data_IF_828749124842
#
_entry.id   IF_828749124842
#
_cell.length_a   1.000
_cell.length_b   1.000
_cell.length_c   1.000
_cell.angle_alpha   90.00
_cell.angle_beta   90.00
_cell.angle_gamma   90.00
#
_symmetry.space_group_name_H-M   'P 1'
#
loop_
_entity.id
_entity.type
_entity.pdbx_description
1 polymer ?
#
# COMPACT_ATOMS: atom_id res chain seq x y z
N UNK A 1 -12.04 26.25 -20.23
CA UNK A 1 -12.59 25.34 -19.16
C UNK A 1 -10.92 25.69 -18.30
N UNK A 2 -10.65 26.09 -17.03
CA UNK A 2 -9.77 26.06 -16.06
C UNK A 2 -8.42 25.04 -16.27
N UNK A 3 -7.49 24.88 -16.27
CA UNK A 3 -6.35 24.08 -16.44
C UNK A 3 -6.76 23.03 -15.25
N UNK A 4 -7.14 23.20 -14.31
CA UNK A 4 -7.47 22.03 -13.12
C UNK A 4 -8.61 20.97 -13.86
N UNK A 5 -9.96 21.28 -14.13
CA UNK A 5 -10.28 20.64 -14.54
C UNK A 5 -10.23 19.64 -16.24
N UNK A 6 -9.49 20.02 -16.78
CA UNK A 6 -8.48 19.48 -17.94
C UNK A 6 -7.63 18.26 -17.27
N UNK A 7 -7.33 18.46 -16.26
CA UNK A 7 -5.97 18.12 -15.83
C UNK A 7 -6.85 16.61 -15.16
N UNK A 8 -7.93 17.36 -14.00
CA UNK A 8 -8.73 15.79 -13.41
C UNK A 8 -9.46 15.22 -14.35
N UNK A 9 -9.51 15.69 -15.57
CA UNK A 9 -10.51 14.74 -16.61
C UNK A 9 -9.94 13.77 -17.20
N UNK A 10 -8.43 14.30 -17.29
CA UNK A 10 -7.66 13.28 -17.67
C UNK A 10 -7.18 12.45 -16.89
N UNK A 11 -6.83 12.66 -15.83
CA UNK A 11 -6.83 11.65 -14.51
C UNK A 11 -7.83 10.71 -15.10
N UNK A 12 -9.25 10.73 -14.55
CA UNK A 12 -10.31 10.09 -14.48
C UNK A 12 -10.48 9.30 -15.22
N UNK A 13 -10.22 10.03 -17.35
CA UNK A 13 -10.22 9.45 -18.10
C UNK A 13 -9.20 7.72 -18.26
N UNK A 14 -7.96 8.39 -17.68
CA UNK A 14 -6.88 7.61 -17.86
C UNK A 14 -7.16 6.14 -16.84
N UNK A 15 -7.68 6.27 -15.83
CA UNK A 15 -8.23 5.28 -14.80
C UNK A 15 -9.18 4.69 -15.60
N UNK A 16 -10.37 4.86 -16.20
CA UNK A 16 -11.35 4.20 -16.89
C UNK A 16 -11.15 3.52 -17.92
N UNK A 17 -10.15 4.08 -18.80
CA UNK A 17 -9.74 3.53 -19.99
C UNK A 17 -9.07 2.25 -19.08
N UNK A 18 -7.88 2.51 -18.26
CA UNK A 18 -7.05 1.44 -17.75
C UNK A 18 -8.00 0.26 -17.58
N UNK A 19 -9.16 0.52 -16.34
CA UNK A 19 -10.26 -0.40 -15.91
C UNK A 19 -10.90 -0.93 -17.21
N UNK A 20 -11.44 -0.35 -18.32
CA UNK A 20 -11.67 -0.97 -19.63
C UNK A 20 -11.27 -1.63 -20.49
N UNK A 21 -9.58 -1.20 -20.37
CA UNK A 21 -8.97 -2.61 -20.76
C UNK A 21 -8.18 -3.52 -20.47
N UNK A 22 -8.40 -3.81 -18.90
CA UNK A 22 -8.58 -4.43 -18.02
C UNK A 22 -9.79 -5.59 -18.45
N UNK A 23 -11.26 -5.05 -17.81
CA UNK A 23 -11.87 -5.91 -18.04
C UNK A 23 -12.29 -6.47 -19.78
N UNK A 24 -11.72 -5.50 -20.37
CA UNK A 24 -12.24 -6.67 -21.84
C UNK A 24 -11.00 -7.60 -22.28
N UNK A 25 -9.83 -7.34 -21.80
CA UNK A 25 -8.63 -8.17 -21.91
C UNK A 25 -9.33 -9.75 -20.70
N UNK A 26 -9.58 -9.50 -19.79
CA UNK A 26 -10.45 -10.31 -19.09
C UNK A 26 -11.60 -10.92 -19.46
N UNK A 27 -12.41 -10.46 -20.24
CA UNK A 27 -13.60 -10.87 -21.17
C UNK A 27 -13.11 -11.83 -21.90
N UNK A 28 -11.74 -10.87 -23.34
CA UNK A 28 -12.03 -11.82 -24.27
C UNK A 28 -10.95 -13.25 -24.08
N UNK A 29 -10.33 -12.82 -22.62
CA UNK A 29 -9.40 -13.96 -22.32
C UNK A 29 -10.62 -15.38 -21.71
N UNK A 30 -11.65 -14.88 -21.52
CA UNK A 30 -12.48 -15.97 -20.61
C UNK A 30 -13.36 -16.47 -21.98
N UNK A 31 -13.78 -15.64 -22.87
CA UNK A 31 -14.16 -15.81 -24.18
C UNK A 31 -13.61 -17.36 -25.22
N UNK A 32 -12.24 -16.85 -25.17
CA UNK A 32 -11.40 -17.54 -26.39
C UNK A 32 -10.64 -18.67 -25.49
N UNK A 33 -10.32 -18.60 -24.31
CA UNK A 33 -9.91 -20.18 -23.88
C UNK A 33 -10.17 -21.57 -23.58
N UNK A 34 -10.10 -22.48 -24.00
CA UNK A 34 -11.00 -23.69 -23.82
C UNK A 34 -10.91 -23.95 -22.53
N UNK A 35 -12.65 -23.88 -22.09
CA UNK A 35 -13.34 -24.25 -21.22
C UNK A 35 -13.58 -25.81 -20.81
N UNK A 36 -12.59 -26.09 -20.16
CA UNK A 36 -13.03 -27.74 -19.18
C UNK A 36 -12.86 -27.88 -18.05
N UNK A 37 -13.40 -27.18 -17.40
CA UNK A 37 -13.36 -27.25 -15.62
C UNK A 37 -13.34 -29.02 -15.35
N UNK A 38 -12.24 -29.40 -14.38
CA UNK A 38 -12.71 -30.54 -13.86
C UNK A 38 -12.30 -30.44 -12.57
N UNK A 39 -12.46 -31.76 -11.60
CA UNK A 39 -12.70 -31.55 -9.83
C UNK A 39 -11.00 -31.56 -10.10
N UNK A 40 -10.15 -31.84 -10.81
CA UNK A 40 -9.00 -32.35 -10.31
C UNK A 40 -8.08 -30.89 -10.26
N UNK A 41 -8.54 -30.18 -12.02
CA UNK A 41 -8.09 -28.78 -11.71
C UNK A 41 -8.56 -27.53 -10.96
N UNK A 42 -9.39 -28.01 -10.48
CA UNK A 42 -10.24 -26.63 -9.85
C UNK A 42 -9.78 -27.03 -7.98
N UNK A 43 -8.65 -28.11 -7.73
CA UNK A 43 -8.28 -28.89 -6.71
C UNK A 43 -7.30 -28.13 -6.56
N UNK A 44 -6.99 -27.54 -5.11
CA UNK A 44 -5.76 -26.98 -4.36
C UNK A 44 -4.58 -27.35 -4.62
N UNK A 45 -3.86 -27.39 -4.99
CA UNK A 45 -2.07 -27.17 -4.94
C UNK A 45 -1.75 -27.70 -3.54
N UNK A 46 -1.35 -28.84 -4.02
CA UNK A 46 -0.51 -29.22 -2.46
C UNK A 46 0.72 -30.46 -2.74
N UNK A 47 1.39 -29.80 -3.62
CA UNK A 47 2.90 -30.80 -4.27
C UNK A 47 2.96 -31.93 -4.41
N UNK A 48 1.17 -32.46 -5.10
CA UNK A 48 1.20 -33.61 -5.47
C UNK A 48 0.22 -34.58 -4.58
N UNK A 49 0.03 -34.28 -3.07
CA UNK A 49 -0.62 -34.81 -1.90
C UNK A 49 -2.04 -34.25 -2.11
N UNK A 50 -3.31 -34.89 -1.96
CA UNK A 50 -4.56 -34.07 -0.88
C UNK A 50 -4.45 -33.30 -0.53
N UNK A 51 -4.75 -32.18 -0.11
CA UNK A 51 -4.80 -30.83 0.97
C UNK A 51 -5.66 -31.40 1.95
N UNK A 52 -4.82 -31.45 2.94
CA UNK A 52 -5.40 -32.02 4.24
C UNK A 52 -6.02 -30.42 4.92
N UNK A 53 -7.43 -30.19 5.63
CA UNK A 53 -7.70 -29.56 6.02
C UNK A 53 -8.57 -28.23 5.50
N UNK A 54 -9.63 -28.09 5.77
CA UNK A 54 -10.11 -26.19 5.22
C UNK A 54 -9.66 -25.32 6.97
N UNK A 55 -8.97 -24.38 6.89
CA UNK A 55 -8.16 -23.58 8.33
C UNK A 55 -7.68 -24.41 8.71
N UNK A 56 -6.59 -23.46 9.20
CA UNK A 56 -6.22 -22.56 9.86
C UNK A 56 -4.73 -21.87 9.40
N UNK A 57 -4.69 -21.03 8.67
CA UNK A 57 -3.56 -19.95 8.51
C UNK A 57 -3.90 -19.17 9.68
N UNK A 58 -3.05 -19.73 10.61
CA UNK A 58 -2.05 -19.08 11.77
C UNK A 58 -1.26 -17.78 11.75
N UNK A 59 -2.65 -16.92 11.46
CA UNK A 59 -2.56 -15.39 11.48
C UNK A 59 -1.22 -14.89 12.58
N UNK A 60 -0.01 -14.87 12.29
CA UNK A 60 0.80 -14.49 13.13
C UNK A 60 0.68 -12.81 13.40
N UNK A 61 0.40 -12.58 14.33
CA UNK A 61 0.76 -11.34 15.33
C UNK A 61 1.33 -10.58 14.94
N UNK A 62 2.93 -10.62 14.16
CA UNK A 62 3.63 -9.98 13.29
C UNK A 62 3.06 -9.08 12.16
N UNK A 63 1.80 -9.82 11.17
CA UNK A 63 1.08 -8.91 10.44
C UNK A 63 0.75 -7.85 10.63
N UNK A 64 -0.13 -7.94 12.19
CA UNK A 64 -0.79 -6.68 12.39
C UNK A 64 0.64 -5.55 13.55
N UNK A 65 1.05 -6.23 13.61
CA UNK A 65 2.53 -5.27 14.50
C UNK A 65 3.10 -4.25 12.90
N UNK A 66 3.12 -4.76 12.24
CA UNK A 66 4.18 -4.17 10.73
C UNK A 66 2.43 -3.06 10.36
N UNK A 67 1.34 -3.72 10.01
CA UNK A 67 0.91 -3.10 9.62
C UNK A 67 0.20 -2.10 10.39
N UNK A 68 -0.01 -2.06 12.00
CA UNK A 68 -0.09 -1.00 13.09
C UNK A 68 1.05 0.02 12.93
N UNK A 69 1.89 -0.14 12.79
CA UNK A 69 3.33 0.75 12.66
C UNK A 69 3.33 1.50 11.23
N UNK A 70 2.82 1.05 10.10
CA UNK A 70 2.82 1.44 9.03
C UNK A 70 1.86 2.32 8.89
N UNK A 71 0.33 2.19 9.68
CA UNK A 71 -0.47 2.88 9.83
C UNK A 71 0.36 4.62 10.60
N UNK A 72 0.71 4.20 11.81
CA UNK A 72 1.24 5.14 12.26
C UNK A 72 1.78 6.00 11.63
N UNK A 73 3.15 5.83 11.16
CA UNK A 73 4.32 6.37 10.43
C UNK A 73 3.71 6.86 9.14
N UNK A 74 2.57 6.06 8.00
CA UNK A 74 2.01 6.72 7.26
C UNK A 74 1.19 8.24 7.37
N UNK A 75 0.28 8.15 8.51
CA UNK A 75 -0.38 9.10 8.87
C UNK A 75 0.87 10.09 9.30
N UNK A 76 2.21 10.37 10.14
CA UNK A 76 3.17 10.93 10.02
C UNK A 76 3.83 11.67 8.75
N UNK A 77 3.81 11.12 7.86
CA UNK A 77 4.68 11.29 6.45
C UNK A 77 3.48 12.00 6.00
N UNK A 78 2.22 12.25 6.04
CA UNK A 78 0.97 13.21 5.55
C UNK A 78 1.39 14.19 5.83
N UNK A 79 2.02 14.79 7.05
CA UNK A 79 2.15 15.83 7.57
C UNK A 79 3.35 16.67 6.79
N UNK A 80 4.69 15.68 6.58
CA UNK A 80 5.77 15.78 5.37
C UNK A 80 5.39 16.93 3.87
N UNK A 81 4.61 16.53 3.19
CA UNK A 81 3.98 16.93 2.05
C UNK A 81 3.89 18.63 2.38
N UNK A 82 2.75 19.33 3.13
CA UNK A 82 2.80 20.33 3.27
C UNK A 82 3.67 21.30 3.79
N UNK A 83 4.50 21.09 4.87
CA UNK A 83 5.64 21.25 4.91
C UNK A 83 6.72 21.34 3.85
N UNK A 84 6.76 20.60 3.01
CA UNK A 84 7.58 20.37 1.94
C UNK A 84 7.80 21.86 1.09
N UNK A 85 6.28 21.74 0.94
CA UNK A 85 6.31 22.59 0.12
C UNK A 85 5.86 24.17 0.05
N UNK A 86 6.34 24.43 1.63
CA UNK A 86 5.79 25.98 1.95
C UNK A 86 7.32 26.60 3.04
N UNK A 87 8.27 25.41 3.25
CA UNK A 87 9.26 26.19 4.25
C UNK A 87 10.01 26.81 3.43
N UNK A 88 10.11 27.48 2.41
CA UNK A 88 11.20 28.50 1.59
C UNK A 88 10.02 29.58 1.81
N UNK A 89 8.35 29.63 1.97
CA UNK A 89 7.61 30.58 1.72
C UNK A 89 7.74 32.06 3.21
N UNK A 90 7.94 33.22 2.60
CA UNK A 90 8.04 34.27 3.63
C UNK A 90 7.23 34.48 4.94
N UNK A 91 8.12 34.04 6.08
CA UNK A 91 7.72 33.88 7.28
C UNK A 91 7.89 32.32 7.75
N UNK A 92 8.40 31.42 7.11
CA UNK A 92 8.55 30.01 7.00
C UNK A 92 10.36 30.13 7.19
N UNK A 93 10.96 30.11 8.18
CA UNK A 93 12.39 30.34 7.68
C UNK A 93 12.96 28.90 8.60
N UNK A 94 14.63 29.22 8.71
CA UNK A 94 15.00 28.35 9.43
C UNK A 94 14.32 27.59 10.86
N UNK A 95 13.41 27.98 12.04
CA UNK A 95 12.22 27.88 12.51
C UNK A 95 11.74 26.81 12.36
N UNK A 96 11.14 26.63 10.72
CA UNK A 96 10.24 25.74 10.42
C UNK A 96 11.08 24.53 9.79
N UNK A 97 12.58 24.73 9.40
CA UNK A 97 12.95 23.24 9.26
C UNK A 97 13.69 22.93 10.78
N UNK A 98 13.93 23.38 11.63
CA UNK A 98 14.40 22.55 12.86
C UNK A 98 13.24 22.14 13.58
N UNK A 99 12.24 22.74 13.30
CA UNK A 99 10.18 21.96 13.84
C UNK A 99 10.45 20.63 12.82
N UNK A 100 10.69 20.58 12.07
CA UNK A 100 10.77 19.67 11.32
C UNK A 100 11.69 18.64 11.75
N UNK A 101 12.78 18.94 11.83
CA UNK A 101 13.56 17.70 12.22
C UNK A 101 12.91 17.35 13.62
N UNK A 102 13.11 18.24 14.24
CA UNK A 102 12.25 18.09 15.49
C UNK A 102 11.11 16.42 15.67
N UNK A 103 9.86 17.32 14.89
CA UNK A 103 8.75 15.93 14.52
C UNK A 103 9.56 14.99 14.09
N UNK A 104 10.72 14.59 12.81
CA UNK A 104 10.98 13.31 12.50
C UNK A 104 12.05 12.44 13.43
N UNK A 105 12.54 13.37 14.22
CA UNK A 105 12.74 13.24 15.43
C UNK A 105 12.38 12.15 16.23
N UNK A 106 11.36 12.35 16.51
CA UNK A 106 10.16 11.89 17.08
C UNK A 106 9.90 10.66 16.15
N UNK A 107 9.57 10.55 15.55
CA UNK A 107 9.68 9.17 14.24
C UNK A 107 10.61 8.40 14.83
N UNK A 108 11.87 8.68 14.32
CA UNK A 108 13.17 7.79 14.54
C UNK A 108 13.21 7.25 15.90
N UNK A 109 12.85 8.29 16.96
CA UNK A 109 12.71 7.36 18.38
C UNK A 109 11.68 6.47 18.68
N UNK A 110 10.44 6.72 17.86
CA UNK A 110 9.72 5.49 17.82
C UNK A 110 10.20 4.32 16.77
N UNK A 111 10.49 4.53 15.91
CA UNK A 111 11.55 3.35 15.19
C UNK A 111 12.32 2.37 15.70
N UNK A 112 13.36 3.51 16.00
CA UNK A 112 14.12 3.04 17.28
C UNK A 112 13.61 2.17 18.42
N UNK A 113 12.88 2.84 19.47
CA UNK A 113 12.03 1.77 20.16
C UNK A 113 11.57 0.31 19.51
N UNK A 114 10.75 0.45 18.70
CA UNK A 114 10.27 -0.48 17.79
C UNK A 114 11.11 -1.73 17.31
N UNK A 115 12.32 -1.44 17.19
CA UNK A 115 13.88 -2.30 17.12
C UNK A 115 14.07 -2.52 18.18
N UNK A 116 14.25 -2.05 19.69
CA UNK A 116 14.92 -2.30 20.39
C UNK A 116 13.86 -3.15 21.23
N UNK A 117 12.78 -3.17 20.95
CA UNK A 117 11.15 -4.69 21.11
C UNK A 117 11.29 -5.76 20.45
N UNK A 118 12.36 -5.66 19.81
CA UNK A 118 12.27 -6.89 18.32
C UNK A 118 11.42 -6.95 17.95
N UNK A 119 10.25 -5.93 17.91
CA UNK A 119 8.74 -6.70 17.08
C UNK A 119 8.98 -6.21 15.52
N UNK A 120 10.16 -5.70 14.98
CA UNK A 120 11.03 -5.74 13.69
C UNK A 120 11.58 -6.85 13.52
N UNK A 121 11.63 -8.15 13.63
CA UNK A 121 12.46 -9.50 13.88
C UNK A 121 11.58 -9.78 13.04
N UNK A 122 11.64 -10.60 11.61
CA UNK A 122 10.94 -11.79 11.15
C UNK A 122 11.57 -12.95 10.92
N UNK A 123 11.55 -13.75 12.56
CA UNK A 123 11.95 -14.73 13.11
C UNK A 123 10.33 -15.54 13.53
#
# INVERSE_FOLDING_TARGET
MSDYHLSYTVVGVVMLVGAVFLAVAFTANRMLRPHGPTTEKLHSYECGVDPVGDGWAQLHVRYYVYAYLYLVFAVDVVFLFPWATVFAAPGFGVETVVEMFVFVGFLVVGLVYAARKGVLTWT
#
